data_IF_236213344448
#
_entry.id   IF_236213344448
#
_cell.length_a   1.000
_cell.length_b   1.000
_cell.length_c   1.000
_cell.angle_alpha   90.00
_cell.angle_beta   90.00
_cell.angle_gamma   90.00
#
_symmetry.space_group_name_H-M   'P 1'
#
loop_
_entity.id
_entity.type
_entity.pdbx_description
1 polymer ?
#
# COMPACT_ATOMS: atom_id res chain seq x y z
N UNK A 1 3.83 -2.84 -8.21
CA UNK A 1 5.47 -2.56 -7.87
C UNK A 1 6.03 -1.20 -6.98
N UNK A 2 7.35 -0.91 -6.45
CA UNK A 2 7.37 0.06 -5.92
C UNK A 2 8.04 1.16 -7.22
N UNK A 3 7.86 2.08 -6.75
CA UNK A 3 7.71 3.37 -7.54
C UNK A 3 8.76 4.51 -7.19
N UNK A 4 9.43 4.33 -8.68
CA UNK A 4 10.67 4.98 -9.21
C UNK A 4 10.30 6.27 -9.03
N UNK A 5 10.86 7.49 -8.84
CA UNK A 5 11.29 8.98 -8.50
C UNK A 5 11.18 9.16 -9.49
N UNK A 6 11.57 8.86 -10.84
CA UNK A 6 11.22 9.42 -12.13
C UNK A 6 10.39 9.19 -12.83
N UNK A 7 9.22 7.83 -12.28
CA UNK A 7 8.09 8.09 -12.90
C UNK A 7 7.03 8.20 -11.86
N UNK A 8 7.23 8.95 -10.50
CA UNK A 8 5.94 8.99 -9.90
C UNK A 8 5.15 10.21 -10.01
N UNK A 9 5.62 11.31 -10.91
CA UNK A 9 4.74 12.69 -11.70
C UNK A 9 3.51 11.68 -12.69
N UNK A 10 3.78 10.86 -13.76
CA UNK A 10 3.30 10.25 -14.98
C UNK A 10 2.28 9.49 -14.09
N UNK A 11 2.91 8.39 -12.86
CA UNK A 11 1.83 7.85 -11.62
C UNK A 11 0.94 8.42 -11.17
N UNK A 12 1.03 10.04 -10.67
CA UNK A 12 0.07 10.74 -10.27
C UNK A 12 -0.49 11.41 -11.36
N UNK A 13 -0.24 11.38 -12.67
CA UNK A 13 -1.36 12.20 -13.86
C UNK A 13 -2.13 11.03 -14.00
N UNK A 14 -2.07 9.65 -14.08
CA UNK A 14 -2.58 8.73 -14.75
C UNK A 14 -3.52 7.89 -13.90
N UNK A 15 -3.34 8.02 -12.40
CA UNK A 15 -3.86 7.20 -11.33
C UNK A 15 -4.55 7.80 -10.52
N UNK A 16 -5.73 7.45 -10.10
CA UNK A 16 -6.62 8.21 -9.18
C UNK A 16 -6.07 7.73 -7.85
N UNK A 17 -6.19 6.35 -8.04
CA UNK A 17 -5.51 5.38 -6.57
C UNK A 17 -4.51 5.04 -6.43
N UNK A 18 -3.28 5.19 -5.35
CA UNK A 18 -1.71 4.43 -5.75
C UNK A 18 -1.66 3.91 -4.47
N UNK A 19 -1.58 2.53 -4.98
CA UNK A 19 -1.23 1.38 -4.01
C UNK A 19 -0.18 0.85 -2.90
N UNK A 20 0.72 1.66 -3.80
CA UNK A 20 2.61 1.53 -3.30
C UNK A 20 3.26 2.66 -2.79
N UNK A 21 2.77 3.42 -1.99
CA UNK A 21 3.23 4.79 -1.36
C UNK A 21 3.97 3.46 -0.06
N UNK A 22 5.47 3.92 -0.31
CA UNK A 22 6.32 3.21 0.89
C UNK A 22 7.41 4.34 1.39
N UNK A 23 7.62 5.58 1.07
CA UNK A 23 8.86 6.43 1.08
C UNK A 23 8.53 7.76 1.22
N UNK A 24 9.43 8.30 2.34
CA UNK A 24 8.75 9.87 2.44
C UNK A 24 9.68 10.72 0.82
N UNK A 25 10.50 10.28 0.69
CA UNK A 25 10.59 10.97 -0.80
C UNK A 25 9.88 10.91 -1.78
N UNK A 26 9.14 9.91 -2.10
CA UNK A 26 7.71 9.60 -2.80
C UNK A 26 6.52 10.84 -2.56
N UNK A 27 6.34 10.09 -1.40
CA UNK A 27 5.21 11.37 -0.31
C UNK A 27 5.77 12.55 -0.54
N UNK A 28 6.82 13.05 -0.71
CA UNK A 28 7.38 14.55 -0.78
C UNK A 28 7.22 14.68 -1.95
N UNK A 29 6.98 13.95 -3.23
CA UNK A 29 7.13 14.25 -4.65
C UNK A 29 5.73 14.21 -4.90
N UNK A 30 4.91 13.55 -4.32
CA UNK A 30 2.97 13.47 -4.74
C UNK A 30 2.55 14.74 -3.40
N UNK A 31 3.39 15.23 -2.50
CA UNK A 31 2.69 16.60 -2.16
C UNK A 31 3.16 17.50 -2.58
N UNK A 32 4.23 17.89 -3.15
CA UNK A 32 4.21 19.08 -3.94
C UNK A 32 3.46 19.17 -5.42
N UNK A 33 2.73 17.92 -5.92
CA UNK A 33 2.39 17.65 -6.87
C UNK A 33 1.09 18.23 -6.75
N UNK A 34 0.41 17.80 -5.64
CA UNK A 34 -0.94 18.14 -5.55
C UNK A 34 -1.47 19.30 -5.47
N UNK A 35 0.29 20.27 -4.16
CA UNK A 35 -0.23 21.71 -3.77
C UNK A 35 0.15 22.52 -5.16
N UNK A 36 0.72 21.68 -6.54
CA UNK A 36 0.75 22.81 -8.18
C UNK A 36 -0.31 22.41 -8.51
N UNK A 37 -0.94 21.26 -8.71
CA UNK A 37 -1.97 21.10 -9.78
C UNK A 37 -3.05 20.71 -8.96
N UNK A 38 -3.48 21.19 -7.97
CA UNK A 38 -4.46 20.78 -7.26
C UNK A 38 -5.59 20.28 -7.25
N UNK A 39 -5.13 18.79 -7.89
CA UNK A 39 -5.62 17.58 -8.09
C UNK A 39 -5.39 16.63 -6.67
N UNK A 40 -6.22 16.26 -6.03
CA UNK A 40 -5.99 15.41 -4.77
C UNK A 40 -6.10 13.72 -4.98
N UNK A 41 -5.13 12.75 -4.90
CA UNK A 41 -4.86 11.37 -5.26
C UNK A 41 -5.27 10.36 -3.79
N UNK A 42 -6.03 9.39 -3.87
CA UNK A 42 -6.09 8.41 -3.06
C UNK A 42 -4.94 7.81 -3.08
N UNK A 43 -4.39 6.98 -1.59
CA UNK A 43 -3.33 6.46 -1.49
C UNK A 43 -3.70 5.62 -0.53
N UNK A 44 -2.97 4.11 -0.90
CA UNK A 44 -2.77 3.17 0.27
C UNK A 44 -1.05 3.24 0.39
N UNK A 45 -0.58 3.09 1.86
CA UNK A 45 0.60 2.99 2.35
C UNK A 45 0.94 1.52 2.41
N UNK A 46 2.16 1.21 1.70
CA UNK A 46 2.55 -0.50 1.36
C UNK A 46 3.27 -0.70 3.12
N UNK A 47 2.72 -1.34 3.33
CA UNK A 47 3.59 -2.35 4.59
C UNK A 47 4.38 -3.41 4.00
N UNK A 48 5.60 -3.57 4.48
CA UNK A 48 6.62 -4.72 4.60
C UNK A 48 5.97 -5.45 5.78
N UNK A 49 5.16 -6.21 6.03
CA UNK A 49 4.55 -7.33 7.13
C UNK A 49 5.89 -8.36 7.52
N UNK A 50 6.15 -8.48 6.66
CA UNK A 50 7.26 -9.88 6.87
C UNK A 50 8.80 -9.42 6.87
N UNK A 51 8.89 -8.00 7.19
CA UNK A 51 10.21 -7.34 7.89
C UNK A 51 11.43 -7.50 6.60
N UNK A 52 10.86 -7.75 5.32
CA UNK A 52 11.66 -8.74 4.64
C UNK A 52 12.80 -7.49 3.77
N UNK A 53 13.83 -7.18 4.33
CA UNK A 53 14.86 -6.09 3.91
C UNK A 53 15.41 -5.45 2.25
N UNK A 54 15.16 -7.00 1.52
CA UNK A 54 15.09 -7.03 -0.11
C UNK A 54 13.66 -6.68 -0.71
N UNK A 55 12.55 -6.11 0.00
CA UNK A 55 11.44 -6.19 -0.60
C UNK A 55 11.29 -4.95 -0.31
N UNK A 56 9.93 -3.94 -1.14
CA UNK A 56 9.13 -2.76 -0.53
C UNK A 56 8.37 -2.97 0.33
N UNK A 57 7.95 -1.93 0.93
CA UNK A 57 7.32 -1.38 1.81
C UNK A 57 7.68 -0.95 3.39
N UNK A 58 6.71 -0.32 3.91
CA UNK A 58 7.78 0.29 5.12
C UNK A 58 7.53 -0.67 6.33
N UNK A 59 8.66 -1.04 6.70
CA UNK A 59 8.84 -1.67 7.62
C UNK A 59 7.88 -1.76 9.02
N UNK A 60 7.59 -3.26 9.92
CA UNK A 60 6.18 -2.65 10.51
C UNK A 60 6.91 -1.72 11.50
N UNK A 61 8.01 -1.91 12.18
CA UNK A 61 8.62 -1.24 13.37
C UNK A 61 8.68 0.55 13.17
N UNK A 62 8.45 0.59 11.76
CA UNK A 62 8.63 2.37 11.43
C UNK A 62 7.19 2.53 11.14
N UNK A 63 6.01 1.79 10.82
CA UNK A 63 4.71 2.13 10.25
C UNK A 63 3.98 3.03 11.05
N UNK A 64 4.06 3.47 12.27
CA UNK A 64 3.35 3.94 13.00
C UNK A 64 3.63 5.62 12.62
N UNK A 65 5.03 5.84 12.43
CA UNK A 65 5.31 7.09 12.18
C UNK A 65 5.29 7.63 10.78
N UNK A 66 5.62 6.32 9.85
CA UNK A 66 5.23 7.03 8.73
C UNK A 66 3.96 7.33 8.54
N UNK A 67 2.60 6.31 8.73
CA UNK A 67 1.52 6.75 8.46
C UNK A 67 1.01 8.08 9.51
N UNK A 68 1.83 8.01 10.48
CA UNK A 68 1.44 9.89 11.25
C UNK A 68 1.83 11.12 10.12
N UNK A 69 2.97 10.30 9.72
CA UNK A 69 3.54 11.83 8.65
C UNK A 69 2.66 12.38 7.57
N UNK A 70 2.41 11.05 7.10
CA UNK A 70 1.47 11.15 5.93
C UNK A 70 0.18 12.10 5.94
N UNK A 71 -0.17 11.38 7.35
CA UNK A 71 -1.81 12.09 7.57
C UNK A 71 -2.01 13.50 7.67
N UNK A 72 -0.80 13.71 8.90
CA UNK A 72 -0.68 15.03 9.33
C UNK A 72 0.45 15.93 9.03
N UNK A 73 1.88 15.95 8.79
CA UNK A 73 2.91 16.26 8.13
C UNK A 73 2.29 17.04 6.84
N UNK A 74 2.08 15.85 5.86
CA UNK A 74 1.96 15.92 4.15
C UNK A 74 0.33 15.80 4.02
N UNK A 75 -0.57 15.62 4.97
CA UNK A 75 -1.98 16.03 4.29
C UNK A 75 -2.37 14.97 3.46
N UNK A 76 -2.05 13.85 3.11
CA UNK A 76 -2.20 13.35 1.61
C UNK A 76 -3.53 12.34 2.79
N UNK A 77 -4.31 12.45 1.33
CA UNK A 77 -5.74 11.38 1.23
C UNK A 77 -5.15 9.79 1.71
N UNK A 78 -4.78 9.10 2.97
CA UNK A 78 -4.35 7.92 2.95
C UNK A 78 -5.84 6.92 3.16
N UNK A 79 -6.34 6.21 2.26
CA UNK A 79 -7.43 5.52 2.41
C UNK A 79 -7.37 4.22 3.47
N UNK A 80 -6.39 3.29 3.12
CA UNK A 80 -5.63 2.27 4.13
C UNK A 80 -4.73 2.19 3.61
N UNK A 81 -4.20 0.54 3.51
CA UNK A 81 -2.73 -0.03 3.96
C UNK A 81 -2.90 -1.09 2.84
N UNK A 82 -1.82 -1.66 2.16
CA UNK A 82 -1.42 -2.33 1.50
C UNK A 82 -0.48 -3.46 1.63
N UNK A 83 0.02 -4.67 1.69
CA UNK A 83 0.34 -5.61 1.80
C UNK A 83 0.64 -6.81 0.64
N UNK A 84 1.70 -7.31 0.39
CA UNK A 84 2.33 -8.48 0.04
C UNK A 84 2.80 -9.64 0.87
N UNK A 85 2.38 -10.82 1.48
CA UNK A 85 3.22 -11.29 2.31
C UNK A 85 4.46 -12.12 1.92
N UNK A 86 5.04 -12.61 2.69
CA UNK A 86 5.98 -13.60 2.55
C UNK A 86 5.05 -14.80 1.60
N UNK A 87 5.97 -15.25 0.52
CA UNK A 87 5.26 -16.37 -0.35
C UNK A 87 5.28 -17.67 0.41
N UNK A 88 6.41 -17.60 1.28
CA UNK A 88 7.23 -18.81 2.53
C UNK A 88 6.21 -18.80 3.60
N UNK A 89 5.27 -17.86 3.61
CA UNK A 89 4.89 -17.93 5.59
C UNK A 89 2.89 -17.87 5.00
N UNK A 90 2.14 -18.24 6.64
CA UNK A 90 1.24 -18.14 6.28
C UNK A 90 0.63 -16.79 5.69
N UNK A 91 -0.08 -16.39 5.44
CA UNK A 91 -0.57 -14.88 4.36
C UNK A 91 -1.66 -14.64 5.39
N UNK A 92 -2.51 -15.21 6.63
CA UNK A 92 -3.65 -14.87 7.63
C UNK A 92 -2.97 -13.99 8.74
N UNK A 93 -1.66 -14.49 9.06
CA UNK A 93 -1.01 -13.67 10.03
C UNK A 93 -0.65 -12.15 9.68
N UNK A 94 -0.27 -12.07 8.52
CA UNK A 94 0.27 -10.81 7.62
C UNK A 94 -1.17 -9.98 7.32
N UNK A 95 -2.71 -10.54 7.37
CA UNK A 95 -3.59 -9.80 6.71
C UNK A 95 -4.13 -9.27 8.15
N UNK A 96 -4.00 -9.81 9.57
CA UNK A 96 -3.97 -9.93 10.37
C UNK A 96 -3.22 -8.49 11.09
N UNK A 97 -2.20 -8.80 10.60
CA UNK A 97 -1.55 -7.70 11.43
C UNK A 97 -2.10 -6.31 10.53
N UNK A 98 -1.52 -6.32 9.26
CA UNK A 98 -2.49 -5.36 8.63
C UNK A 98 -3.76 -4.77 9.00
N UNK A 99 -4.64 -5.54 8.98
CA UNK A 99 -5.48 -4.88 9.87
C UNK A 99 -5.94 -4.33 10.98
N UNK A 100 -5.19 -4.72 12.01
CA UNK A 100 -4.91 -4.11 13.35
C UNK A 100 -3.90 -3.22 13.33
N UNK A 101 -3.08 -2.50 12.45
CA UNK A 101 -2.21 -1.33 12.06
C UNK A 101 -3.33 -0.39 11.83
N UNK A 102 -3.80 -1.02 10.48
CA UNK A 102 -5.09 0.25 9.90
C UNK A 102 -6.23 0.48 11.13
N UNK A 103 -6.90 -0.29 11.83
CA UNK A 103 -7.32 -0.17 13.01
C UNK A 103 -7.12 1.27 13.78
N UNK A 104 -5.99 1.08 14.33
CA UNK A 104 -4.84 1.79 14.81
C UNK A 104 -5.39 3.25 14.40
N UNK A 105 -5.40 3.73 12.87
CA UNK A 105 -5.55 4.93 12.38
C UNK A 105 -6.77 5.13 11.86
N UNK A 106 -7.58 4.31 12.11
CA UNK A 106 -9.24 4.68 11.53
C UNK A 106 -9.17 4.28 10.36
N UNK A 107 -8.25 3.55 9.45
CA UNK A 107 -8.03 3.00 8.02
C UNK A 107 -9.01 2.32 8.04
N UNK A 108 -10.14 1.87 6.20
CA UNK A 108 -11.51 1.23 6.55
C UNK A 108 -10.92 0.83 5.37
N UNK A 109 -9.96 0.96 4.61
CA UNK A 109 -9.65 -0.11 3.09
C UNK A 109 -8.58 -0.63 3.19
N UNK A 110 -8.46 -1.82 2.88
CA UNK A 110 -7.21 -2.91 3.12
C UNK A 110 -7.07 -3.16 1.94
N UNK A 111 -5.81 -3.39 1.22
CA UNK A 111 -5.63 -4.06 -0.20
C UNK A 111 -4.76 -4.89 -0.07
N UNK A 112 -5.38 -6.11 -0.03
CA UNK A 112 -4.33 -7.40 0.13
C UNK A 112 -5.32 -8.12 -0.40
N UNK A 113 -4.31 -9.40 -0.84
CA UNK A 113 -4.43 -10.48 -1.93
C UNK A 113 -4.56 -10.76 -2.98
N UNK A 114 -3.92 -11.38 -3.34
CA UNK A 114 -3.09 -12.02 -4.49
C UNK A 114 -3.72 -13.41 -5.58
N UNK A 115 -3.46 -13.88 -6.75
CA UNK A 115 -4.26 -15.11 -7.17
C UNK A 115 -4.13 -16.11 -6.03
N UNK A 116 -3.02 -16.83 -5.03
CA UNK A 116 -2.94 -17.54 -4.60
C UNK A 116 -3.92 -17.54 -2.68
N UNK A 117 -4.10 -16.22 -2.38
CA UNK A 117 -4.46 -16.01 -1.45
C UNK A 117 -5.52 -15.19 -0.94
N UNK A 118 -6.26 -14.77 -2.33
CA UNK A 118 -7.36 -13.77 -2.33
C UNK A 118 -8.76 -14.16 -1.38
N UNK A 119 -8.65 -15.44 -1.09
CA UNK A 119 -9.92 -16.28 -0.20
C UNK A 119 -9.54 -15.70 1.08
N UNK A 120 -8.39 -15.96 1.72
CA UNK A 120 -8.06 -16.23 2.99
C UNK A 120 -7.48 -14.48 3.16
N UNK A 121 -7.69 -13.41 2.65
CA UNK A 121 -7.23 -12.37 2.00
C UNK A 121 -8.60 -11.40 2.70
N UNK A 122 -10.24 -11.91 1.83
CA UNK A 122 -11.29 -11.35 2.01
C UNK A 122 -12.02 -12.20 3.09
N UNK A 123 -11.55 -13.11 3.59
CA UNK A 123 -11.94 -13.60 5.10
C UNK A 123 -11.44 -12.78 6.18
N UNK A 124 -9.88 -12.10 6.17
CA UNK A 124 -9.48 -11.21 6.87
C UNK A 124 -9.61 -9.71 6.69
N UNK A 125 -10.33 -9.58 6.02
CA UNK A 125 -11.59 -8.11 5.90
C UNK A 125 -11.10 -7.14 4.59
N UNK A 126 -10.37 -8.38 3.83
CA UNK A 126 -9.75 -7.15 2.48
C UNK A 126 -10.91 -6.62 1.60
N UNK A 127 -10.64 -5.59 1.60
CA UNK A 127 -11.62 -4.70 0.47
C UNK A 127 -11.14 -4.37 -0.74
N UNK A 128 -9.73 -4.24 -1.26
CA UNK A 128 -9.21 -4.33 -2.51
C UNK A 128 -8.48 -5.64 -2.83
N UNK A 129 -8.54 -6.72 -3.65
CA UNK A 129 -8.08 -7.89 -4.31
C UNK A 129 -7.07 -7.54 -5.46
N UNK A 130 -5.81 -8.11 -6.00
CA UNK A 130 -4.87 -8.04 -6.72
C UNK A 130 -5.09 -9.40 -7.70
N UNK A 131 -6.02 -9.15 -8.46
CA UNK A 131 -5.70 -10.86 -9.67
C UNK A 131 -5.48 -10.31 -10.79
N UNK A 132 -4.36 -11.19 -11.04
CA UNK A 132 -4.03 -11.30 -12.36
C UNK A 132 -3.57 -12.64 -13.60
N UNK A 133 -2.87 -13.75 -12.49
CA UNK A 133 -2.81 -15.05 -13.11
C UNK A 133 -3.87 -15.91 -13.17
N UNK A 134 -4.47 -15.54 -12.27
CA UNK A 134 -5.92 -16.43 -12.45
C UNK A 134 -6.92 -15.75 -13.27
N UNK A 135 -6.55 -15.08 -13.77
CA UNK A 135 -7.38 -14.08 -15.14
C UNK A 135 -6.61 -14.36 -16.48
N UNK A 136 -5.67 -13.88 -16.11
CA UNK A 136 -4.70 -13.59 -17.49
C UNK A 136 -3.68 -14.88 -17.80
N UNK A 137 -3.80 -15.55 -16.89
CA UNK A 137 -2.40 -16.58 -16.91
C UNK A 137 -1.33 -16.37 -16.28
N UNK A 138 -0.47 -17.44 -16.35
CA UNK A 138 0.81 -17.42 -15.58
C UNK A 138 1.58 -16.43 -16.51
N UNK A 139 2.80 -15.46 -15.82
CA UNK A 139 3.58 -14.77 -17.36
C UNK A 139 4.91 -15.61 -18.10
N UNK A 140 4.89 -14.96 -18.56
CA UNK A 140 6.02 -16.05 -19.44
C UNK A 140 7.04 -15.38 -19.71
#
# INVERSE_FOLDING_TARGET
>A
GSIQSRKAESIYEHCDVIHSLDRIKIVKIFNKLEKSKKIIREYFIQINTGNEAQKSGVMMKEADEFISQCLREYGLKIIGLMCIPPVDDDPKKHFLDLKALADNFNLQKLSMGMSNDYDVAIACGATHIRVGTQIFGARN
#
